data_IF_549747549179
#
_entry.id   IF_549747549179
#
_cell.length_a   1.000
_cell.length_b   1.000
_cell.length_c   1.000
_cell.angle_alpha   90.00
_cell.angle_beta   90.00
_cell.angle_gamma   90.00
#
_symmetry.space_group_name_H-M   'P 1'
#
loop_
_entity.id
_entity.type
_entity.pdbx_description
1 polymer ?
#
# COMPACT_ATOMS: atom_id res chain seq x y z
N UNK A 1 19.30 -0.45 1.15
CA UNK A 1 17.64 -1.09 1.31
C UNK A 1 17.62 -2.51 0.35
N UNK A 2 17.49 -3.48 0.66
CA UNK A 2 17.28 -4.58 -0.28
C UNK A 2 15.61 -4.57 0.01
N UNK A 3 15.26 -4.14 -1.12
CA UNK A 3 13.62 -5.27 -1.41
C UNK A 3 13.66 -6.45 -1.82
N UNK A 4 13.69 -7.24 -0.39
CA UNK A 4 13.30 -8.82 -0.62
C UNK A 4 12.48 -9.20 -1.78
N UNK A 5 13.16 -9.57 -2.66
CA UNK A 5 12.34 -10.16 -4.23
C UNK A 5 11.29 -11.21 -3.48
N UNK A 6 11.15 -11.67 -2.31
CA UNK A 6 10.19 -12.76 -1.39
C UNK A 6 8.67 -11.92 -0.80
N UNK A 7 8.92 -10.60 -1.39
CA UNK A 7 8.45 -9.62 -0.21
C UNK A 7 8.12 -9.30 1.16
N UNK A 8 9.02 -9.98 1.91
CA UNK A 8 9.31 -9.89 3.09
C UNK A 8 10.03 -8.23 3.33
N UNK A 9 9.06 -7.48 4.18
CA UNK A 9 9.76 -6.29 4.38
C UNK A 9 10.32 -6.57 5.69
N UNK A 10 11.38 -6.44 6.17
CA UNK A 10 12.11 -6.63 7.26
C UNK A 10 12.07 -5.25 8.10
N UNK A 11 11.14 -5.51 9.56
CA UNK A 11 11.15 -4.67 10.37
C UNK A 11 9.91 -4.65 11.05
N UNK A 12 8.69 -5.12 11.08
CA UNK A 12 7.40 -5.64 11.85
C UNK A 12 6.89 -6.99 11.44
N UNK A 13 6.81 -7.53 12.78
CA UNK A 13 6.03 -8.59 13.07
C UNK A 13 4.48 -9.07 11.78
N UNK A 14 5.50 -9.91 11.04
CA UNK A 14 4.51 -10.63 9.58
C UNK A 14 3.00 -11.45 10.04
N UNK A 15 2.76 -11.46 11.27
CA UNK A 15 1.41 -12.48 12.16
C UNK A 15 0.57 -11.57 11.60
N UNK A 16 -0.20 -12.33 10.81
CA UNK A 16 -1.63 -11.81 10.24
C UNK A 16 -1.65 -11.33 8.49
N UNK A 17 -0.51 -11.27 8.17
CA UNK A 17 -0.28 -10.79 6.77
C UNK A 17 -0.39 -12.64 5.90
N UNK A 18 -1.91 -12.18 5.14
CA UNK A 18 -1.67 -12.96 3.58
C UNK A 18 -0.52 -13.54 3.21
N UNK A 19 -0.24 -15.11 2.78
CA UNK A 19 0.65 -15.49 2.23
C UNK A 19 0.12 -15.67 1.32
N UNK A 20 0.99 -15.33 -0.31
CA UNK A 20 0.53 -15.28 -1.85
C UNK A 20 1.47 -16.77 -2.10
N UNK A 21 0.72 -17.73 -2.76
CA UNK A 21 0.93 -18.82 -3.59
C UNK A 21 1.18 -18.22 -5.27
N UNK A 22 2.47 -17.98 -5.69
CA UNK A 22 3.42 -18.24 -6.60
C UNK A 22 2.59 -18.82 -7.52
N UNK A 23 2.01 -18.86 -8.88
CA UNK A 23 2.00 -20.18 -9.93
C UNK A 23 3.11 -20.53 -10.46
N UNK A 24 3.94 -19.50 -10.93
CA UNK A 24 5.22 -19.53 -11.33
C UNK A 24 6.59 -20.18 -10.46
N UNK A 25 6.97 -20.82 -10.99
CA UNK A 25 8.46 -20.89 -9.70
C UNK A 25 9.04 -20.03 -9.70
N UNK A 26 9.75 -19.40 -8.26
CA UNK A 26 11.12 -18.31 -8.43
C UNK A 26 11.86 -18.15 -9.81
N UNK A 27 12.30 -17.20 -10.50
CA UNK A 27 13.23 -16.75 -11.55
C UNK A 27 14.69 -17.30 -11.13
N UNK A 28 15.30 -18.16 -11.35
CA UNK A 28 16.31 -18.30 -11.76
C UNK A 28 17.50 -17.66 -11.62
N UNK A 29 18.63 -17.79 -10.62
CA UNK A 29 19.59 -16.80 -10.24
C UNK A 29 19.98 -16.08 -11.62
N UNK A 30 20.53 -16.63 -12.75
CA UNK A 30 21.01 -16.23 -14.19
C UNK A 30 20.08 -15.18 -14.88
N UNK A 31 18.61 -15.40 -14.70
CA UNK A 31 17.37 -14.86 -15.38
C UNK A 31 17.59 -13.06 -14.71
N UNK A 32 17.83 -13.55 -12.97
CA UNK A 32 17.70 -12.07 -12.41
C UNK A 32 18.69 -11.48 -12.44
N UNK A 33 20.08 -12.13 -12.86
CA UNK A 33 21.41 -11.29 -12.76
C UNK A 33 21.44 -10.59 -14.26
N UNK A 34 20.67 -11.03 -15.39
CA UNK A 34 20.63 -10.48 -16.87
C UNK A 34 19.63 -9.90 -16.76
N UNK A 35 18.59 -9.74 -15.66
CA UNK A 35 17.46 -8.69 -15.60
C UNK A 35 18.46 -7.46 -15.14
N UNK A 36 19.25 -7.79 -14.01
CA UNK A 36 19.64 -6.99 -13.21
C UNK A 36 21.16 -6.27 -14.14
N UNK A 37 21.55 -6.62 -15.10
CA UNK A 37 22.77 -6.29 -15.75
C UNK A 37 22.17 -5.44 -17.43
N UNK A 38 23.84 -5.52 -18.11
CA UNK A 38 23.54 -5.03 -19.84
C UNK A 38 24.15 -6.63 -20.21
N UNK A 39 23.48 -6.91 -21.44
CA UNK A 39 24.29 -8.02 -22.19
C UNK A 39 23.68 -7.72 -23.46
N UNK A 40 24.94 -8.47 -23.89
CA UNK A 40 24.65 -8.34 -25.64
C UNK A 40 23.02 -8.40 -26.39
N UNK A 41 22.49 -9.54 -26.19
CA UNK A 41 21.06 -9.23 -27.19
C UNK A 41 20.39 -7.97 -26.42
N UNK A 42 20.02 -7.61 -25.71
CA UNK A 42 19.68 -6.41 -24.91
C UNK A 42 20.38 -4.96 -25.28
N UNK A 43 21.56 -5.49 -25.25
CA UNK A 43 21.97 -3.82 -25.32
C UNK A 43 22.06 -3.61 -26.35
N UNK A 44 21.51 -4.21 -27.66
CA UNK A 44 21.51 -3.95 -28.84
C UNK A 44 20.11 -2.94 -29.37
N UNK A 45 18.99 -2.79 -28.44
CA UNK A 45 18.14 -2.27 -28.41
C UNK A 45 17.89 -0.70 -27.25
N UNK A 46 19.18 -1.11 -26.09
CA UNK A 46 18.82 -0.34 -24.97
C UNK A 46 19.79 -0.20 -24.41
N UNK A 47 20.11 1.46 -24.07
CA UNK A 47 21.64 1.61 -23.08
C UNK A 47 21.68 1.45 -21.68
N UNK A 48 20.20 1.11 -20.80
CA UNK A 48 20.18 0.80 -19.90
C UNK A 48 19.70 -0.85 -19.52
N UNK A 49 19.62 -1.14 -18.23
CA UNK A 49 19.95 -2.67 -17.61
C UNK A 49 18.09 -2.80 -17.68
N UNK A 50 17.49 -3.86 -17.67
CA UNK A 50 16.41 -4.29 -18.45
C UNK A 50 15.10 -3.66 -16.91
N UNK A 51 16.03 -4.05 -15.73
CA UNK A 51 15.56 -3.43 -14.54
C UNK A 51 15.52 -1.65 -14.39
N UNK A 52 16.20 -1.12 -15.25
CA UNK A 52 16.60 -0.04 -15.48
C UNK A 52 15.41 0.96 -16.29
N UNK A 53 15.08 0.22 -17.35
CA UNK A 53 13.57 0.60 -17.95
C UNK A 53 12.53 -0.11 -17.72
N UNK A 54 12.08 -0.89 -16.79
CA UNK A 54 11.12 -1.07 -15.74
C UNK A 54 11.35 0.37 -14.82
N UNK A 55 11.99 0.08 -13.79
CA UNK A 55 11.94 1.35 -13.21
C UNK A 55 11.94 3.11 -14.00
N UNK A 56 12.05 3.22 -14.65
CA UNK A 56 11.97 4.63 -15.40
C UNK A 56 10.63 4.30 -15.98
N UNK A 57 9.81 3.51 -16.17
CA UNK A 57 8.08 3.28 -16.39
C UNK A 57 7.13 4.09 -15.12
N UNK A 58 7.90 3.67 -14.11
CA UNK A 58 7.26 3.35 -12.70
C UNK A 58 7.43 5.24 -12.44
N UNK A 59 7.70 6.24 -12.95
CA UNK A 59 7.82 7.22 -12.89
C UNK A 59 9.51 8.29 -12.61
N UNK A 60 10.00 8.21 -13.39
CA UNK A 60 11.48 9.05 -14.25
C UNK A 60 10.98 10.36 -14.03
N UNK A 61 11.73 10.85 -13.47
CA UNK A 61 11.97 12.42 -13.95
C UNK A 61 11.81 12.92 -15.60
N UNK A 62 12.05 11.76 -16.09
CA UNK A 62 12.02 11.74 -17.96
C UNK A 62 10.36 11.70 -18.17
N UNK A 63 9.77 10.78 -17.22
CA UNK A 63 8.60 10.34 -17.64
C UNK A 63 7.14 10.31 -16.84
N UNK A 64 7.00 12.05 -16.63
CA UNK A 64 6.44 12.50 -15.38
C UNK A 64 4.68 12.42 -16.63
N UNK A 65 4.71 12.20 -17.12
CA UNK A 65 2.91 12.08 -17.74
C UNK A 65 2.56 11.33 -17.56
N UNK A 66 2.58 10.56 -16.36
CA UNK A 66 1.82 9.43 -15.66
C UNK A 66 1.80 9.80 -14.39
N UNK A 67 2.55 10.87 -13.96
CA UNK A 67 2.39 11.44 -12.36
C UNK A 67 1.14 11.97 -12.08
N UNK A 68 0.65 11.92 -11.06
CA UNK A 68 -0.27 12.53 -10.43
C UNK A 68 0.05 13.43 -9.29
N UNK A 69 -0.19 14.73 -9.50
CA UNK A 69 -0.12 15.50 -8.65
C UNK A 69 -0.82 14.92 -6.88
N UNK A 70 0.35 14.66 -6.12
CA UNK A 70 -0.21 14.40 -4.81
C UNK A 70 0.02 15.89 -3.76
N UNK A 71 -0.53 15.88 -2.70
CA UNK A 71 -0.61 16.76 -1.46
C UNK A 71 0.55 15.83 -0.97
N UNK A 72 1.50 16.52 -0.31
CA UNK A 72 2.96 16.52 0.72
C UNK A 72 2.63 15.29 1.63
N UNK A 73 1.85 15.57 2.39
CA UNK A 73 1.18 14.70 3.76
C UNK A 73 0.61 13.50 3.03
N UNK A 74 -0.60 13.71 2.06
CA UNK A 74 -1.01 12.28 1.53
C UNK A 74 -0.05 11.46 1.10
N UNK A 75 1.04 12.24 0.25
CA UNK A 75 2.19 11.81 -0.11
C UNK A 75 3.19 10.98 0.82
N UNK A 76 3.46 11.50 1.63
CA UNK A 76 4.29 10.63 2.70
C UNK A 76 3.40 9.93 3.19
N UNK A 77 2.52 9.96 3.60
CA UNK A 77 1.15 8.23 4.44
C UNK A 77 1.10 7.69 2.95
N UNK A 78 1.02 7.81 1.71
CA UNK A 78 1.23 6.40 0.46
C UNK A 78 2.72 5.59 1.18
N UNK A 79 3.31 6.68 1.22
CA UNK A 79 4.56 5.95 1.45
C UNK A 79 4.99 5.01 2.38
N UNK A 80 4.57 5.47 3.66
CA UNK A 80 4.58 4.53 4.86
C UNK A 80 3.85 3.36 4.59
N UNK A 81 2.95 3.43 3.73
CA UNK A 81 1.74 2.21 3.88
C UNK A 81 1.86 1.56 3.10
N UNK A 82 3.07 1.92 1.78
CA UNK A 82 3.05 1.28 0.88
C UNK A 82 4.77 0.13 1.21
N UNK A 83 5.06 0.69 2.13
CA UNK A 83 6.72 0.31 2.56
C UNK A 83 5.80 -0.81 4.02
N UNK A 84 4.92 -0.90 4.48
CA UNK A 84 4.73 -1.59 5.14
C UNK A 84 4.55 -1.33 7.01
N UNK A 85 4.48 0.15 6.86
CA UNK A 85 5.18 0.79 7.77
C UNK A 85 3.81 1.41 8.60
N UNK A 86 4.13 1.69 10.28
CA UNK A 86 2.88 2.63 11.26
C UNK A 86 2.95 3.39 10.11
N UNK A 87 1.42 4.00 9.68
CA UNK A 87 1.13 5.30 9.17
C UNK A 87 1.21 6.02 9.89
N UNK A 88 1.00 6.14 11.25
CA UNK A 88 1.55 6.97 12.35
C UNK A 88 2.29 6.26 13.24
N UNK A 89 3.60 6.92 13.71
CA UNK A 89 4.56 6.04 14.51
C UNK A 89 3.82 5.78 15.72
N UNK A 90 4.30 4.82 16.97
CA UNK A 90 3.72 4.52 17.65
C UNK A 90 3.75 5.62 19.06
N UNK A 91 4.89 6.21 19.24
CA UNK A 91 4.78 7.52 20.51
C UNK A 91 3.77 8.57 19.37
N UNK A 92 3.49 9.04 18.47
CA UNK A 92 2.69 9.81 18.02
C UNK A 92 0.96 9.50 18.06
N UNK A 93 1.13 8.01 18.12
CA UNK A 93 -0.59 7.56 18.08
C UNK A 93 -0.77 7.86 19.84
N UNK A 94 0.65 7.22 20.13
CA UNK A 94 0.14 7.80 21.73
C UNK A 94 -0.37 8.66 22.32
N UNK A 95 0.46 10.27 21.80
CA UNK A 95 0.40 11.14 21.99
C UNK A 95 -1.27 11.57 21.87
N UNK A 96 -2.01 10.91 20.57
CA UNK A 96 -3.00 11.64 20.64
C UNK A 96 -4.15 11.04 21.82
N UNK A 97 -3.98 9.69 21.85
CA UNK A 97 -4.60 8.87 22.96
C UNK A 97 -4.44 9.41 24.27
N UNK A 98 -3.40 10.04 25.22
CA UNK A 98 -2.58 10.49 25.96
C UNK A 98 -3.79 10.64 26.95
N UNK A 99 -4.54 11.63 26.69
CA UNK A 99 -6.24 11.65 27.64
C UNK A 99 -7.24 12.11 26.63
N UNK A 100 -8.30 11.72 27.29
CA UNK A 100 -9.91 11.51 26.20
C UNK A 100 -10.20 13.08 26.48
N UNK A 101 -9.71 14.13 25.10
CA UNK A 101 -10.30 15.26 25.02
C UNK A 101 -10.56 15.39 23.83
N UNK A 102 -11.24 16.33 23.30
CA UNK A 102 -11.69 16.96 21.87
C UNK A 102 -10.41 16.62 21.04
N UNK A 103 -9.72 17.23 21.68
CA UNK A 103 -8.65 17.81 20.82
C UNK A 103 -7.89 16.41 20.71
N UNK A 104 -7.66 15.45 21.31
CA UNK A 104 -7.23 14.01 21.40
C UNK A 104 -7.51 13.34 20.31
N UNK A 105 -9.18 13.32 20.71
CA UNK A 105 -9.99 12.20 19.80
C UNK A 105 -10.11 13.39 17.92
N UNK A 106 -10.00 14.04 18.29
CA UNK A 106 -9.91 14.82 16.71
C UNK A 106 -8.46 14.74 16.00
N UNK A 107 -7.53 14.63 16.61
CA UNK A 107 -6.06 14.30 16.15
C UNK A 107 -6.14 13.18 15.38
N UNK A 108 -6.72 12.10 16.39
CA UNK A 108 -6.67 10.65 16.22
C UNK A 108 -8.09 10.47 15.09
N UNK A 109 -8.63 10.38 15.24
CA UNK A 109 -10.04 10.52 14.06
C UNK A 109 -9.37 11.02 12.76
N UNK A 110 -9.23 12.79 13.05
CA UNK A 110 -8.10 13.23 11.43
C UNK A 110 -7.08 12.04 10.55
N UNK A 111 -5.75 11.68 11.72
CA UNK A 111 -5.06 10.73 11.06
C UNK A 111 -5.91 9.43 10.17
N UNK A 112 -6.46 8.79 10.97
CA UNK A 112 -7.48 7.99 10.55
C UNK A 112 -8.07 7.78 8.93
N UNK A 113 -8.77 9.31 8.87
CA UNK A 113 -9.29 9.54 8.12
C UNK A 113 -8.46 9.98 6.80
N UNK A 114 -6.82 10.64 7.31
CA UNK A 114 -5.94 10.73 6.19
C UNK A 114 -5.51 9.14 5.46
N UNK A 115 -5.22 8.21 6.47
CA UNK A 115 -5.29 6.94 6.08
C UNK A 115 -6.16 6.16 5.14
N UNK A 116 -7.17 6.38 5.45
CA UNK A 116 -8.22 6.13 4.59
C UNK A 116 -8.65 7.04 2.98
N UNK A 117 -8.30 8.46 3.15
CA UNK A 117 -8.19 8.80 1.91
C UNK A 117 -6.90 8.25 1.09
N UNK A 118 -6.12 7.53 1.35
CA UNK A 118 -4.69 7.38 0.79
C UNK A 118 -5.81 6.77 -0.35
N UNK A 119 -6.53 5.07 0.20
CA UNK A 119 -7.38 4.78 -0.88
C UNK A 119 -8.27 5.16 -1.30
N UNK A 120 -9.59 6.36 -0.65
CA UNK A 120 -10.25 7.27 -1.50
C UNK A 120 -9.15 7.43 -3.25
N UNK A 121 -8.22 7.87 -2.52
CA UNK A 121 -6.83 8.79 -3.88
C UNK A 121 -6.74 7.31 -4.68
N UNK A 122 -6.48 6.19 -4.66
CA UNK A 122 -5.88 5.51 -5.48
C UNK A 122 -7.58 4.76 -5.46
N UNK A 123 -8.85 5.00 -5.51
CA UNK A 123 -9.69 4.60 -6.20
C UNK A 123 -10.64 5.73 -7.14
N UNK A 124 -9.89 6.81 -7.44
CA UNK A 124 -10.28 7.93 -8.34
C UNK A 124 -9.68 7.51 -9.81
N UNK A 125 -10.74 7.75 -10.36
CA UNK A 125 -10.72 7.41 -12.03
C UNK A 125 -9.35 7.62 -12.99
N UNK A 126 -8.71 9.01 -12.58
CA UNK A 126 -7.52 8.99 -13.31
C UNK A 126 -6.45 8.20 -12.22
N UNK A 127 -6.47 8.25 -11.46
CA UNK A 127 -5.27 7.78 -10.57
C UNK A 127 -5.52 6.18 -11.00
N UNK A 128 -6.48 5.30 -11.06
CA UNK A 128 -6.32 4.17 -11.54
C UNK A 128 -5.85 3.80 -12.44
N UNK A 129 -6.21 4.66 -14.04
CA UNK A 129 -5.96 4.50 -15.21
C UNK A 129 -4.47 5.01 -15.28
N UNK A 130 -3.80 5.83 -14.81
CA UNK A 130 -2.69 6.21 -14.67
C UNK A 130 -2.03 4.71 -14.40
N UNK A 131 -2.04 3.99 -13.10
CA UNK A 131 -1.98 3.16 -12.48
C UNK A 131 -1.84 1.68 -13.57
N UNK A 132 -2.86 1.65 -14.06
CA UNK A 132 -2.91 0.55 -15.09
C UNK A 132 -2.25 1.13 -16.24
N UNK A 133 -2.14 2.45 -16.84
CA UNK A 133 -1.33 2.61 -17.81
C UNK A 133 0.53 2.20 -17.22
N UNK A 134 0.99 2.75 -16.21
CA UNK A 134 2.23 2.00 -15.88
C UNK A 134 2.57 0.83 -15.51
N UNK A 135 1.81 -0.23 -15.10
CA UNK A 135 1.56 -1.20 -15.28
C UNK A 135 1.91 -1.90 -16.15
N UNK A 136 0.59 -1.73 -17.17
CA UNK A 136 0.94 -2.19 -18.84
C UNK A 136 2.45 -1.99 -19.31
N UNK A 137 2.99 -0.43 -19.39
CA UNK A 137 4.17 -0.27 -19.55
C UNK A 137 5.16 -1.17 -18.69
N UNK A 138 5.20 -1.42 -17.54
CA UNK A 138 6.61 -2.19 -17.01
C UNK A 138 5.74 -3.82 -17.84
N UNK A 139 4.69 -4.17 -17.90
CA UNK A 139 4.36 -5.48 -18.53
C UNK A 139 4.92 -5.58 -20.19
N UNK A 140 5.03 -4.45 -20.83
CA UNK A 140 5.65 -4.46 -21.88
C UNK A 140 7.02 -4.62 -22.24
N UNK A 141 7.69 -3.88 -20.83
CA UNK A 141 8.82 -4.17 -20.96
C UNK A 141 9.62 -5.52 -20.31
N UNK A 142 9.08 -6.24 -19.62
CA UNK A 142 9.11 -7.28 -19.38
C UNK A 142 8.94 -8.35 -20.19
N UNK A 143 8.03 -8.00 -21.37
CA UNK A 143 7.53 -8.81 -22.45
C UNK A 143 9.08 -8.81 -23.31
N UNK A 144 9.78 -7.57 -23.51
CA UNK A 144 10.90 -6.85 -24.70
C UNK A 144 12.06 -7.74 -23.73
N UNK A 145 11.96 -8.24 -22.45
CA UNK A 145 13.18 -8.70 -21.51
C UNK A 145 12.86 -10.35 -22.33
N UNK A 146 11.63 -10.87 -21.99
CA UNK A 146 12.01 -12.34 -22.31
C UNK A 146 11.62 -12.49 -23.65
N UNK A 147 11.81 -11.88 -24.81
CA UNK A 147 11.89 -11.04 -26.27
C UNK A 147 13.53 -11.56 -26.18
N UNK A 148 14.55 -10.49 -25.50
CA UNK A 148 15.71 -10.69 -25.67
C UNK A 148 16.30 -12.03 -25.26
N UNK A 149 15.63 -12.60 -24.28
CA UNK A 149 16.72 -13.85 -23.93
C UNK A 149 16.16 -15.06 -24.85
N UNK A 150 14.90 -14.79 -25.79
CA UNK A 150 15.04 -15.67 -26.84
C UNK A 150 13.57 -16.73 -26.72
N UNK A 151 13.20 -16.72 -25.47
CA UNK A 151 12.18 -17.90 -25.64
C UNK A 151 10.78 -17.22 -25.11
N UNK A 152 9.74 -17.63 -26.00
CA UNK A 152 8.75 -17.55 -25.93
C UNK A 152 7.75 -17.69 -24.40
N UNK A 153 8.29 -18.42 -23.85
CA UNK A 153 7.80 -19.00 -22.05
C UNK A 153 8.26 -18.30 -21.13
N UNK A 154 9.79 -17.70 -21.32
CA UNK A 154 10.17 -16.71 -20.55
C UNK A 154 9.40 -15.09 -20.61
N UNK A 155 9.14 -14.61 -21.80
CA UNK A 155 7.94 -13.68 -22.12
C UNK A 155 6.94 -13.82 -20.69
N UNK A 156 6.13 -14.76 -20.93
CA UNK A 156 5.25 -15.02 -19.87
C UNK A 156 5.55 -15.32 -18.59
N UNK A 157 6.43 -15.83 -18.37
CA UNK A 157 7.05 -16.39 -16.49
C UNK A 157 7.21 -14.92 -15.96
N UNK A 158 7.85 -13.67 -16.75
CA UNK A 158 8.14 -12.62 -16.35
C UNK A 158 6.89 -11.53 -15.82
N UNK A 159 5.94 -11.31 -17.07
CA UNK A 159 4.85 -11.07 -16.91
C UNK A 159 4.20 -11.45 -15.96
N UNK A 160 3.98 -12.70 -15.47
CA UNK A 160 3.14 -13.62 -14.39
C UNK A 160 3.62 -13.24 -13.24
N UNK A 161 4.51 -13.46 -13.16
CA UNK A 161 5.83 -13.35 -11.79
C UNK A 161 5.89 -11.47 -10.94
N UNK A 162 5.48 -10.70 -12.17
CA UNK A 162 5.19 -9.27 -11.86
C UNK A 162 4.07 -9.54 -11.31
N UNK A 163 2.79 -9.61 -11.87
CA UNK A 163 1.50 -9.89 -11.67
C UNK A 163 0.55 -10.81 -10.20
N UNK A 164 1.34 -11.46 -10.34
CA UNK A 164 1.55 -11.74 -9.08
C UNK A 164 1.93 -11.19 -7.62
N UNK A 165 3.35 -10.86 -8.18
CA UNK A 165 4.24 -10.10 -6.94
C UNK A 165 3.46 -8.46 -6.75
N UNK A 166 2.33 -8.35 -8.01
CA UNK A 166 1.58 -6.74 -7.47
C UNK A 166 0.62 -7.32 -6.72
N UNK A 167 -0.35 -8.09 -6.94
CA UNK A 167 -1.60 -8.43 -6.35
C UNK A 167 -0.77 -9.15 -4.88
N UNK A 168 0.18 -9.76 -4.11
CA UNK A 168 0.64 -9.90 -3.68
C UNK A 168 0.89 -8.97 -2.51
N UNK A 169 1.57 -7.83 -3.16
CA UNK A 169 2.02 -6.62 -1.99
C UNK A 169 1.03 -5.80 -1.90
N UNK A 170 0.31 -5.37 -2.92
CA UNK A 170 -0.94 -4.60 -2.73
C UNK A 170 -2.29 -4.85 -1.86
N UNK A 171 -2.22 -6.80 -1.36
CA UNK A 171 -2.82 -7.70 -0.67
C UNK A 171 -2.63 -7.19 0.76
N UNK A 172 -1.52 -7.09 0.89
CA UNK A 172 -0.31 -7.07 2.02
C UNK A 172 -0.39 -5.96 2.60
N UNK A 173 -0.78 -4.58 1.55
CA UNK A 173 -0.70 -2.59 1.88
C UNK A 173 -2.23 -2.77 2.77
N UNK A 174 -2.84 -3.36 1.28
CA UNK A 174 -4.40 -3.29 2.07
C UNK A 174 -4.93 -4.18 3.48
N UNK A 175 -4.42 -4.88 3.87
CA UNK A 175 -4.52 -5.78 4.85
C UNK A 175 -3.88 -5.32 6.26
N UNK A 176 -2.46 -4.98 6.26
CA UNK A 176 -1.70 -4.36 6.73
C UNK A 176 -2.38 -3.26 7.39
N UNK A 177 -2.42 -2.07 6.71
CA UNK A 177 -3.40 -0.99 6.85
C UNK A 177 -4.43 -0.98 7.66
N UNK A 178 -5.41 -2.52 7.31
CA UNK A 178 -7.24 -2.40 8.21
C UNK A 178 -6.64 -2.70 9.17
N UNK A 179 -5.84 -3.85 9.79
CA UNK A 179 -5.51 -4.66 11.14
C UNK A 179 -4.85 -3.23 11.43
N UNK A 180 -4.19 -2.34 11.20
CA UNK A 180 -3.32 -1.61 12.24
C UNK A 180 -4.43 -0.67 12.04
N UNK A 181 -6.06 0.25 11.24
CA UNK A 181 -6.49 1.16 11.92
C UNK A 181 -7.86 0.51 13.30
N UNK A 182 -7.70 -1.08 12.77
CA UNK A 182 -9.45 -1.34 13.27
C UNK A 182 -8.53 -1.83 14.81
N UNK A 183 -7.05 -1.90 15.00
CA UNK A 183 -6.40 -1.90 16.57
C UNK A 183 -6.02 -1.29 17.11
N UNK A 184 -5.88 0.62 16.10
CA UNK A 184 -5.70 1.56 16.69
C UNK A 184 -7.70 2.16 16.97
N UNK A 185 -8.67 2.09 16.52
CA UNK A 185 -9.62 2.22 16.94
C UNK A 185 -10.34 1.38 17.91
N UNK A 186 -9.95 0.23 18.01
CA UNK A 186 -10.02 -0.55 19.27
C UNK A 186 -9.62 0.06 20.77
N UNK A 187 -8.44 0.46 20.58
CA UNK A 187 -7.62 0.97 21.94
C UNK A 187 -7.99 2.30 22.29
N UNK A 188 -8.39 3.04 20.94
CA UNK A 188 -9.23 4.11 21.46
C UNK A 188 -10.28 4.49 21.79
N UNK A 189 -11.01 3.29 21.48
CA UNK A 189 -12.98 2.87 22.03
C UNK A 189 -12.41 2.39 23.59
N UNK A 190 -11.85 1.92 23.56
CA UNK A 190 -11.10 1.47 25.62
C UNK A 190 -10.74 2.68 26.18
N UNK A 191 -9.78 4.11 25.63
CA UNK A 191 -9.70 5.03 26.17
C UNK A 191 -11.01 5.98 26.58
N UNK A 192 -12.01 5.96 25.20
CA UNK A 192 -13.25 6.78 25.69
C UNK A 192 -13.81 6.03 26.64
N UNK A 193 -14.53 4.43 26.66
CA UNK A 193 -15.23 3.61 27.56
C UNK A 193 -14.47 4.07 28.77
N UNK A 194 -13.24 3.99 28.96
CA UNK A 194 -13.00 4.16 30.65
C UNK A 194 -13.21 5.85 30.77
N UNK A 195 -12.87 6.77 30.06
CA UNK A 195 -13.42 8.43 30.51
C UNK A 195 -14.67 7.83 30.57
N UNK A 196 -15.66 7.96 29.54
CA UNK A 196 -17.43 7.50 30.42
C UNK A 196 -17.64 7.21 31.50
N UNK A 197 -16.75 5.44 31.89
CA UNK A 197 -16.77 4.95 33.31
C UNK A 197 -16.75 5.98 34.03
N UNK A 198 -15.83 6.54 34.51
CA UNK A 198 -15.38 7.68 34.90
C UNK A 198 -16.30 8.97 35.39
N UNK A 199 -16.87 9.23 34.07
CA UNK A 199 -17.78 11.09 33.93
C UNK A 199 -18.41 11.63 35.11
N UNK A 200 -18.61 10.65 36.15
CA UNK A 200 -19.24 10.98 37.11
C UNK A 200 -21.18 11.27 36.59
N UNK A 201 -21.19 12.31 37.64
CA UNK A 201 -22.43 13.75 37.41
C UNK A 201 -22.37 14.81 35.95
N UNK A 202 -21.07 14.90 35.75
CA UNK A 202 -21.08 15.39 34.66
C UNK A 202 -22.07 15.20 33.31
N UNK A 203 -22.98 15.36 33.28
CA UNK A 203 -23.85 14.55 32.07
C UNK A 203 -23.75 15.27 31.01
N UNK A 204 -22.75 16.50 30.68
CA UNK A 204 -22.35 17.15 29.81
C UNK A 204 -20.82 16.51 29.00
N UNK A 205 -19.70 16.44 29.83
CA UNK A 205 -19.00 14.92 30.00
C UNK A 205 -19.27 13.51 29.32
N UNK A 206 -20.30 13.09 30.16
CA UNK A 206 -20.76 11.50 30.16
C UNK A 206 -21.87 11.65 28.28
N UNK A 207 -22.32 12.10 28.01
CA UNK A 207 -23.10 12.75 26.85
C UNK A 207 -21.39 12.45 25.45
N UNK A 208 -20.48 13.58 25.54
CA UNK A 208 -19.74 13.62 25.06
C UNK A 208 -18.86 11.90 24.68
N UNK A 209 -18.65 11.80 25.61
CA UNK A 209 -18.40 10.56 25.72
C UNK A 209 -18.83 9.55 24.80
N UNK A 210 -20.31 9.24 24.90
CA UNK A 210 -20.98 8.24 24.10
C UNK A 210 -20.66 9.00 23.00
N UNK A 211 -20.66 10.62 22.76
CA UNK A 211 -20.95 10.58 20.73
C UNK A 211 -19.67 10.69 20.71
N UNK A 212 -18.06 10.15 21.47
CA UNK A 212 -17.01 10.14 20.59
C UNK A 212 -16.83 8.87 20.79
N UNK A 213 -17.40 7.88 21.12
CA UNK A 213 -17.27 6.22 21.09
C UNK A 213 -18.41 6.10 19.55
N UNK A 214 -19.51 6.69 19.64
CA UNK A 214 -20.32 6.43 18.29
C UNK A 214 -19.42 6.74 17.30
N UNK A 215 -18.59 7.57 17.14
CA UNK A 215 -17.73 8.37 15.66
C UNK A 215 -16.97 7.32 15.79
N UNK A 216 -16.28 6.92 16.54
CA UNK A 216 -14.98 5.49 16.64
C UNK A 216 -15.96 4.54 16.48
N UNK A 217 -16.80 3.95 16.46
CA UNK A 217 -17.52 2.80 15.85
C UNK A 217 -18.03 3.01 14.31
N UNK A 218 -18.23 3.94 13.66
CA UNK A 218 -18.53 4.67 12.40
C UNK A 218 -17.54 4.29 11.59
N UNK A 219 -16.18 4.82 12.46
CA UNK A 219 -14.63 4.54 11.32
C UNK A 219 -14.40 3.06 11.35
N UNK A 220 -14.48 2.21 12.46
CA UNK A 220 -14.85 1.03 12.12
C UNK A 220 -15.45 0.08 11.37
N UNK A 221 -17.05 1.07 11.17
CA UNK A 221 -17.44 0.44 10.15
C UNK A 221 -17.38 0.66 8.96
N UNK A 222 -16.60 2.24 8.71
CA UNK A 222 -16.55 2.39 7.40
C UNK A 222 -15.32 1.32 6.63
N UNK A 223 -14.43 0.79 7.58
CA UNK A 223 -13.65 0.12 7.59
C UNK A 223 -13.75 -1.36 7.20
N UNK A 224 -14.78 -1.92 8.46
CA UNK A 224 -15.31 -2.87 8.20
C UNK A 224 -16.02 -3.81 7.11
N UNK A 225 -17.21 -2.90 7.18
CA UNK A 225 -18.13 -3.06 6.40
C UNK A 225 -18.44 -2.26 4.53
N UNK A 226 -17.91 -0.96 4.78
CA UNK A 226 -17.84 -0.53 3.81
C UNK A 226 -16.81 -0.38 3.19
N UNK A 227 -15.27 -1.07 3.16
CA UNK A 227 -14.46 -1.52 2.26
C UNK A 227 -13.63 -0.41 1.79
N UNK A 228 -14.05 0.97 3.05
CA UNK A 228 -12.97 2.42 2.62
C UNK A 228 -11.52 1.64 2.48
N UNK A 229 -10.92 0.85 3.04
CA UNK A 229 -9.56 0.77 2.85
C UNK A 229 -9.13 -0.15 2.07
N UNK A 230 -9.22 -0.51 0.66
CA UNK A 230 -9.24 -1.44 -0.71
C UNK A 230 -9.11 -0.79 -1.92
N UNK A 231 -8.89 -2.09 -2.67
CA UNK A 231 -7.87 -1.48 -3.87
C UNK A 231 -8.80 -2.25 -5.21
N UNK A 232 -8.80 -1.36 -6.08
CA UNK A 232 -9.38 -2.10 -7.35
C UNK A 232 -8.15 -3.01 -8.28
N UNK A 233 -8.42 -4.69 -7.76
CA UNK A 233 -6.87 -4.95 -8.61
C UNK A 233 -7.22 -5.69 -9.85
N UNK A 234 -8.53 -5.20 -10.44
CA UNK A 234 -8.68 -4.84 -11.93
C UNK A 234 -7.40 -4.35 -12.55
N UNK A 235 -7.03 -3.45 -11.97
CA UNK A 235 -5.56 -2.22 -12.64
C UNK A 235 -4.28 -3.37 -13.03
N UNK A 236 -4.49 -4.56 -12.38
CA UNK A 236 -3.59 -5.93 -12.75
C UNK A 236 -4.12 -6.83 -13.75
N UNK A 237 -5.43 -6.80 -14.81
CA UNK A 237 -5.74 -7.53 -15.62
C UNK A 237 -4.93 -6.84 -16.63
N UNK A 238 -3.78 -7.28 -16.91
CA UNK A 238 -3.31 -7.23 -18.73
C UNK A 238 -3.44 -8.39 -19.40
N UNK A 239 -3.65 -8.80 -20.32
CA UNK A 239 -3.32 -9.97 -21.23
C UNK A 239 -2.37 -10.12 -21.63
N UNK A 240 -1.86 -11.11 -21.18
CA UNK A 240 -0.94 -12.16 -20.97
C UNK A 240 -0.43 -13.33 -22.42
#
# INVERSE_FOLDING_TARGET
MTASLDGGVGGSSTIGLPEHRFTVDRAPVHEVELFASLWPPWSNSYAITPADTCLARLGSVQHTYELVVCDSKLNGMKTSIYNLLSPVGETTWESYCLSPTPASLGRALGGMQLIMAVFDYYDDANVKDRHRQVYADVMMELGEFGRAFGSPTMIKHWQIRWREFMIAHFLRVRTHTRLWLLDKLVGLDEVWHQAHAGCGSDEGWCAFCIHARELIKRHSDAIELYQRVDFDFTIFDYDI
#
